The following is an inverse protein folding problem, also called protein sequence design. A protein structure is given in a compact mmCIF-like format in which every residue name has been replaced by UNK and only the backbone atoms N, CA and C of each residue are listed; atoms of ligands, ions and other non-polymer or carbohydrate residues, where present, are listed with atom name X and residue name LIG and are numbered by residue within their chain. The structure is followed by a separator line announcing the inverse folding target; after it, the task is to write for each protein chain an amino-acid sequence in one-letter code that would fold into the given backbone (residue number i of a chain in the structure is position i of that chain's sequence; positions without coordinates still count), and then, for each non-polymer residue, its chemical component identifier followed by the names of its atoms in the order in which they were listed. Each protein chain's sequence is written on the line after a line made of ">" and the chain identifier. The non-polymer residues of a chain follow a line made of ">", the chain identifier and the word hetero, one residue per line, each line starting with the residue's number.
data_IF_536065200004
#
_entry.id   IF_536065200004
#
_cell.length_a   1.000
_cell.length_b   1.000
_cell.length_c   1.000
_cell.angle_alpha   90.00
_cell.angle_beta   90.00
_cell.angle_gamma   90.00
#
_symmetry.space_group_name_H-M   'P 1'
#
loop_
_entity.id
_entity.type
_entity.pdbx_description
1 polymer ?
#
# COMPACT_ATOMS: atom_id res chain seq x y z
N UNK A 1 10.41 11.03 11.22
CA UNK A 1 9.48 9.84 10.81
C UNK A 1 7.73 10.81 10.98
N UNK A 2 7.16 10.45 9.95
CA UNK A 2 5.86 10.98 9.14
C UNK A 2 5.14 10.86 10.70
N UNK A 3 4.33 11.06 11.01
CA UNK A 3 2.40 10.69 11.79
C UNK A 3 1.71 9.38 10.93
N UNK A 4 1.80 9.10 10.19
CA UNK A 4 0.81 7.74 9.78
C UNK A 4 2.49 6.81 10.07
N UNK A 5 3.58 6.71 10.47
CA UNK A 5 4.38 5.55 10.11
C UNK A 5 4.49 5.17 11.44
N UNK A 6 3.84 5.67 12.63
CA UNK A 6 2.99 4.82 13.38
C UNK A 6 1.89 3.75 13.21
N UNK A 7 1.07 4.12 12.38
CA UNK A 7 0.07 3.28 11.99
C UNK A 7 0.60 2.20 11.31
N UNK A 8 1.44 2.69 9.98
CA UNK A 8 2.32 1.11 8.72
C UNK A 8 3.33 0.21 10.10
N UNK A 9 3.93 1.13 11.21
CA UNK A 9 4.76 0.21 11.92
C UNK A 9 4.11 -1.43 13.03
N UNK A 10 2.71 -1.00 12.65
CA UNK A 10 1.91 -1.24 13.39
C UNK A 10 1.38 -2.80 12.22
N UNK A 11 1.17 -2.27 11.25
CA UNK A 11 0.76 -2.95 10.33
C UNK A 11 2.19 -3.96 9.66
N UNK A 12 3.62 -3.59 9.89
CA UNK A 12 4.65 -4.70 10.06
C UNK A 12 4.64 -5.49 10.82
N UNK A 13 4.61 -5.08 12.07
CA UNK A 13 4.75 -6.05 13.43
C UNK A 13 3.82 -6.88 13.29
N UNK A 14 2.43 -6.83 12.86
CA UNK A 14 1.43 -7.87 13.13
C UNK A 14 1.60 -8.65 11.41
N UNK A 15 2.32 -8.28 11.23
CA UNK A 15 2.51 -9.29 9.56
C UNK A 15 1.35 -8.88 8.73
N UNK A 16 0.95 -7.62 8.78
CA UNK A 16 -0.42 -7.22 7.97
C UNK A 16 -0.32 -6.90 6.71
N UNK A 17 -1.35 -6.74 5.71
CA UNK A 17 -0.75 -6.97 4.34
C UNK A 17 -1.32 -5.07 3.97
N UNK A 18 -2.14 -4.52 4.32
CA UNK A 18 -3.17 -3.14 4.04
C UNK A 18 -3.27 -2.08 5.25
N UNK A 19 -2.67 -1.28 5.67
CA UNK A 19 -3.45 -0.19 6.06
C UNK A 19 -4.70 0.31 5.41
N UNK A 20 -5.73 0.72 5.53
CA UNK A 20 -6.62 1.68 5.72
C UNK A 20 -7.33 2.88 6.77
N UNK A 21 -7.13 3.58 5.58
CA UNK A 21 -7.06 5.47 6.35
C UNK A 21 -8.43 6.08 5.11
N UNK A 22 -9.64 5.96 6.40
CA UNK A 22 -10.71 7.06 5.93
C UNK A 22 -11.15 8.19 7.37
N UNK A 23 -11.77 9.20 6.19
CA UNK A 23 -12.42 10.22 7.08
C UNK A 23 -13.41 9.52 8.04
N UNK A 24 -13.80 9.68 8.94
CA UNK A 24 -15.04 9.41 10.10
C UNK A 24 -15.29 8.17 10.27
N UNK A 25 -14.04 7.08 9.70
CA UNK A 25 -13.94 5.84 10.38
C UNK A 25 -12.21 5.32 10.68
N UNK A 26 -13.05 4.24 12.16
CA UNK A 26 -11.15 4.26 12.43
C UNK A 26 -10.04 3.77 10.91
N UNK A 27 -9.06 4.12 11.49
CA UNK A 27 -7.96 3.50 11.18
C UNK A 27 -8.11 1.70 11.11
N UNK A 28 -7.49 1.41 10.08
CA UNK A 28 -8.19 -0.16 9.75
C UNK A 28 -6.73 -1.30 9.35
N UNK A 29 -6.66 -2.02 10.01
CA UNK A 29 -5.02 -2.90 9.13
C UNK A 29 -6.04 -4.23 8.71
N UNK A 30 -5.47 -4.73 7.36
CA UNK A 30 -5.70 -6.06 6.96
C UNK A 30 -4.82 -7.26 7.61
N UNK A 31 -5.27 -8.24 8.04
CA UNK A 31 -4.62 -9.41 8.38
C UNK A 31 -4.95 -10.52 8.06
N UNK A 32 -4.34 -11.60 7.45
CA UNK A 32 -4.59 -12.74 6.79
C UNK A 32 -6.16 -12.53 6.06
N UNK A 33 -6.63 -11.03 4.92
CA UNK A 33 -7.75 -11.29 4.65
C UNK A 33 -9.01 -10.53 5.41
N UNK A 34 -8.63 -10.74 6.63
CA UNK A 34 -10.01 -9.77 7.65
C UNK A 34 -9.53 -8.37 7.41
N UNK A 35 -9.98 -7.49 7.96
CA UNK A 35 -10.27 -6.25 8.08
C UNK A 35 -10.62 -5.99 9.27
N UNK A 36 -9.51 -5.31 10.59
CA UNK A 36 -9.58 -4.98 11.71
C UNK A 36 -9.39 -3.48 12.20
N UNK A 37 -9.94 -2.74 12.84
CA UNK A 37 -9.49 -1.22 13.53
C UNK A 37 -7.96 -1.35 14.13
N UNK A 38 -7.58 -0.57 14.10
CA UNK A 38 -6.35 -0.08 14.62
C UNK A 38 -6.59 0.44 15.87
N UNK A 39 -7.49 1.12 15.94
CA UNK A 39 -8.09 1.81 17.33
C UNK A 39 -9.44 1.90 16.94
N UNK A 40 -10.61 2.42 18.01
CA UNK A 40 -11.74 3.09 17.71
C UNK A 40 -11.94 3.95 17.43
N UNK A 41 -11.27 4.91 18.05
CA UNK A 41 -11.33 6.65 17.61
C UNK A 41 -11.29 6.54 16.00
N UNK A 42 -12.45 7.51 15.57
CA UNK A 42 -12.40 7.63 13.90
C UNK A 42 -11.09 8.75 13.65
N UNK A 43 -10.92 8.37 12.55
CA UNK A 43 -9.66 9.50 11.70
C UNK A 43 -10.12 11.24 11.48
N UNK A 44 -10.61 11.97 11.78
CA UNK A 44 -10.83 13.28 11.72
C UNK A 44 -10.29 13.63 10.16
N UNK A 45 -10.75 14.72 10.20
CA UNK A 45 -10.11 15.86 8.65
C UNK A 45 -8.90 15.91 8.72
N UNK A 46 -8.49 16.72 9.98
CA UNK A 46 -7.12 17.17 10.09
C UNK A 46 -6.01 15.87 10.18
N UNK A 47 -6.19 14.60 10.83
CA UNK A 47 -5.67 13.89 11.34
C UNK A 47 -5.42 13.01 9.68
N UNK A 48 -6.46 13.11 9.14
CA UNK A 48 -6.19 12.33 7.52
C UNK A 48 -5.39 13.18 6.95
N UNK A 49 -5.84 14.37 6.24
CA UNK A 49 -4.83 15.95 6.23
C UNK A 49 -3.49 15.64 6.09
N UNK A 50 -2.87 15.47 7.69
CA UNK A 50 -2.07 15.61 8.10
C UNK A 50 -1.03 14.09 7.78
N UNK A 51 -1.66 13.31 8.13
CA UNK A 51 -0.85 11.98 7.67
C UNK A 51 -0.98 11.48 5.66
N UNK A 52 -1.88 12.22 4.83
CA UNK A 52 -1.74 11.76 3.50
C UNK A 52 -0.75 13.20 2.79
N UNK A 53 -1.00 14.41 3.44
CA UNK A 53 0.20 15.38 2.96
C UNK A 53 1.35 15.28 3.50
N UNK A 54 1.83 14.40 4.46
CA UNK A 54 3.23 14.14 5.17
C UNK A 54 3.88 13.24 3.89
N UNK A 55 3.54 12.71 3.98
CA UNK A 55 3.78 11.22 2.91
C UNK A 55 4.03 11.38 1.75
N UNK A 56 2.74 12.11 1.08
CA UNK A 56 2.86 12.13 -0.74
C UNK A 56 4.07 13.13 -0.92
N UNK A 57 4.19 14.74 -0.05
CA UNK A 57 4.52 15.66 -0.17
C UNK A 57 3.81 16.72 -0.95
N UNK A 58 4.27 18.23 -0.92
CA UNK A 58 3.82 19.38 -1.23
C UNK A 58 3.24 18.99 -3.16
N UNK A 59 3.99 18.63 -3.74
CA UNK A 59 3.86 18.36 -5.19
C UNK A 59 2.35 17.54 -5.33
N UNK A 60 2.57 16.39 -5.00
CA UNK A 60 1.61 15.05 -5.01
C UNK A 60 0.29 15.71 -4.62
N UNK A 61 0.40 16.10 -3.16
CA UNK A 61 -0.81 16.89 -2.33
C UNK A 61 -1.77 17.74 -3.48
N UNK A 62 -0.85 18.40 -3.91
CA UNK A 62 -1.71 19.10 -5.19
C UNK A 62 -2.49 18.59 -6.14
N UNK A 63 -1.89 17.91 -6.60
CA UNK A 63 -2.22 17.07 -7.94
C UNK A 63 -3.49 16.10 -7.10
N UNK A 64 -3.52 15.37 -5.94
CA UNK A 64 -4.49 14.55 -5.58
C UNK A 64 -5.81 15.75 -5.15
N UNK A 65 -5.63 16.55 -4.49
CA UNK A 65 -6.17 17.95 -4.52
C UNK A 65 -7.10 18.27 -5.55
N UNK A 66 -6.42 18.16 -6.88
CA UNK A 66 -6.97 18.69 -8.04
C UNK A 66 -7.73 17.52 -8.80
N UNK A 67 -6.90 16.56 -8.89
CA UNK A 67 -7.79 15.12 -9.65
C UNK A 67 -8.89 14.07 -8.58
N UNK A 68 -8.31 13.86 -7.53
CA UNK A 68 -9.14 13.21 -6.57
C UNK A 68 -8.63 11.94 -6.36
N UNK A 69 -7.79 11.62 -7.17
CA UNK A 69 -6.79 10.40 -6.55
C UNK A 69 -5.58 10.42 -7.07
N UNK A 70 -4.65 9.37 -6.35
CA UNK A 70 -3.09 9.03 -6.38
C UNK A 70 -2.47 8.21 -6.16
N UNK A 71 -1.86 7.70 -6.90
CA UNK A 71 -0.79 6.43 -6.79
C UNK A 71 0.54 6.50 -6.69
N UNK A 72 1.34 6.32 -5.71
CA UNK A 72 2.82 6.65 -5.58
C UNK A 72 3.66 5.40 -4.91
N UNK A 73 4.87 5.17 -4.83
CA UNK A 73 4.94 4.35 -3.95
C UNK A 73 5.66 5.60 -2.31
N UNK A 74 5.86 4.68 -1.20
CA UNK A 74 6.14 5.18 0.12
C UNK A 74 7.33 4.32 0.53
N UNK A 75 8.73 4.43 1.24
CA UNK A 75 9.08 4.05 1.84
C UNK A 75 9.46 5.03 3.31
N UNK A 76 8.93 4.09 4.32
CA UNK A 76 9.00 3.97 5.46
C UNK A 76 10.23 4.07 6.07
N UNK A 77 11.38 3.20 5.84
CA UNK A 77 12.66 2.48 5.78
C UNK A 77 13.17 1.67 5.06
N UNK A 78 14.49 1.06 5.34
CA UNK A 78 14.89 0.69 4.75
C UNK A 78 14.70 -0.77 4.06
N UNK A 79 13.56 -1.37 5.01
CA UNK A 79 12.65 -2.70 5.35
C UNK A 79 11.40 -2.65 4.69
N UNK A 80 10.89 -1.25 4.62
CA UNK A 80 9.39 -1.07 4.36
C UNK A 80 9.13 -0.35 3.55
N UNK A 81 8.44 -0.84 2.36
CA UNK A 81 8.37 -0.01 1.62
C UNK A 81 6.61 -0.35 1.04
N UNK A 82 5.67 0.88 0.85
CA UNK A 82 4.32 0.69 0.41
C UNK A 82 4.17 1.24 -0.56
N UNK A 83 2.85 0.50 -1.40
CA UNK A 83 2.12 0.94 -2.56
C UNK A 83 1.10 2.00 -1.89
N UNK A 84 0.91 3.24 -1.99
CA UNK A 84 -0.14 4.07 -1.80
C UNK A 84 -0.99 4.65 -2.33
N UNK A 85 -2.26 4.28 -2.28
CA UNK A 85 -3.53 4.86 -3.03
C UNK A 85 -4.16 5.84 -2.20
N UNK A 86 -4.38 7.60 -2.86
CA UNK A 86 -5.47 8.23 -2.20
C UNK A 86 -6.79 8.41 -2.87
N UNK A 87 -7.75 8.89 -2.74
CA UNK A 87 -8.56 8.94 -3.05
C UNK A 87 -9.59 9.66 -2.60
N UNK A 88 -10.81 10.36 -3.21
CA UNK A 88 -11.81 10.96 -2.37
C UNK A 88 -13.01 9.82 -2.24
N UNK A 89 -13.62 10.04 -1.42
CA UNK A 89 -15.11 9.37 -1.24
C UNK A 89 -16.55 10.20 -0.05
N UNK A 90 -17.41 9.98 -0.28
CA UNK A 90 -18.36 10.39 -0.04
C UNK A 90 -18.18 11.03 1.66
N UNK A 91 -17.77 9.81 2.40
CA UNK A 91 -17.13 10.53 3.85
C UNK A 91 -15.51 11.55 4.02
N UNK A 92 -15.22 11.74 3.20
CA UNK A 92 -13.94 12.81 2.94
C UNK A 92 -12.52 12.34 2.08
N UNK A 93 -11.64 12.43 2.69
CA UNK A 93 -10.28 11.31 2.19
C UNK A 93 -10.82 10.24 2.39
N UNK A 94 -9.62 9.61 1.80
CA UNK A 94 -9.12 8.01 2.38
C UNK A 94 -7.50 7.38 1.48
N UNK A 95 -7.10 6.71 1.82
CA UNK A 95 -6.15 6.03 1.91
C UNK A 95 -5.79 4.56 1.84
N UNK A 96 -5.35 4.23 1.33
CA UNK A 96 -4.71 2.64 1.46
C UNK A 96 -3.24 2.43 1.09
N UNK A 97 -2.53 1.62 1.55
CA UNK A 97 -1.11 1.70 1.98
C UNK A 97 -1.06 0.50 1.75
N UNK A 98 -0.68 -0.39 0.86
CA UNK A 98 -0.15 -2.23 0.68
C UNK A 98 1.12 -2.05 0.88
N UNK A 99 1.46 -2.90 1.84
CA UNK A 99 3.13 -3.35 2.05
C UNK A 99 3.54 -4.27 1.14
N UNK A 100 4.78 -3.54 0.12
CA UNK A 100 5.70 -4.28 -0.51
C UNK A 100 6.75 -5.12 -0.03
N UNK A 101 6.80 -6.59 -0.37
CA UNK A 101 7.86 -6.97 0.27
C UNK A 101 8.66 -6.82 -0.12
N UNK A 102 10.32 -6.64 0.53
CA UNK A 102 11.60 -5.82 0.68
C UNK A 102 12.32 -7.60 -0.03
N UNK A 103 12.31 -8.54 0.49
CA UNK A 103 13.20 -9.53 0.17
C UNK A 103 12.04 -10.40 -1.16
N UNK A 104 12.48 -9.96 -2.51
CA UNK A 104 11.97 -10.98 -3.87
C UNK A 104 12.41 -12.32 -3.77
N UNK A 105 11.49 -13.17 -3.63
CA UNK A 105 10.93 -14.59 -3.20
C UNK A 105 11.46 -15.07 -4.04
N UNK A 106 12.40 -16.54 -4.38
CA UNK A 106 12.48 -16.90 -6.01
C UNK A 106 11.26 -17.74 -6.13
N UNK A 107 11.65 -18.34 -7.39
CA UNK A 107 10.87 -18.81 -7.98
C UNK A 107 10.24 -20.28 -7.42
N UNK A 108 11.56 -21.06 -6.41
CA UNK A 108 10.96 -22.02 -5.94
C UNK A 108 10.31 -21.87 -4.69
N UNK A 109 10.35 -20.91 -3.66
CA UNK A 109 9.65 -20.54 -2.79
C UNK A 109 8.21 -19.78 -2.85
N UNK A 110 8.30 -19.68 -4.42
CA UNK A 110 6.45 -19.07 -4.86
C UNK A 110 5.77 -20.53 -5.46
N UNK A 111 7.01 -21.27 -5.78
CA UNK A 111 6.21 -22.50 -5.38
C UNK A 111 5.92 -22.75 -7.52
N UNK A 112 6.70 -21.62 -8.06
CA UNK A 112 6.50 -21.62 -9.68
C UNK A 112 7.53 -22.27 -10.44
N UNK A 113 7.24 -23.27 -11.64
CA UNK A 113 8.31 -24.27 -12.13
C UNK A 113 9.13 -23.39 -12.21
N UNK A 114 10.70 -23.88 -12.16
CA UNK A 114 12.01 -23.17 -12.45
C UNK A 114 12.36 -23.09 -13.65
N UNK A 115 11.53 -23.81 -15.02
CA UNK A 115 11.76 -23.94 -16.53
C UNK A 115 11.35 -22.00 -16.91
N UNK A 116 10.12 -21.34 -15.59
CA UNK A 116 10.56 -20.26 -16.16
C UNK A 116 10.92 -19.21 -16.10
N UNK A 117 12.12 -19.94 -15.49
CA UNK A 117 13.40 -19.00 -15.25
C UNK A 117 14.34 -18.73 -16.76
N UNK A 118 13.74 -19.33 -17.56
CA UNK A 118 14.30 -19.62 -19.10
C UNK A 118 14.03 -18.43 -19.70
N UNK A 119 12.16 -17.84 -19.08
CA UNK A 119 11.80 -16.97 -19.56
C UNK A 119 12.48 -15.61 -19.75
N UNK A 120 13.34 -15.27 -18.50
CA UNK A 120 14.07 -13.80 -18.33
C UNK A 120 15.44 -13.98 -18.98
N UNK A 121 15.84 -15.26 -19.46
CA UNK A 121 17.18 -15.32 -20.77
C UNK A 121 16.47 -15.00 -22.20
N UNK A 122 15.69 -14.92 -22.52
CA UNK A 122 15.31 -14.50 -23.54
C UNK A 122 15.28 -13.64 -24.67
N UNK A 123 16.35 -13.34 -25.63
CA UNK A 123 16.98 -12.36 -26.12
C UNK A 123 15.40 -11.13 -27.29
N UNK A 124 14.25 -11.84 -27.09
CA UNK A 124 13.28 -11.47 -27.78
C UNK A 124 12.28 -11.82 -27.89
N UNK A 125 10.95 -10.86 -28.07
CA UNK A 125 9.76 -11.66 -28.13
C UNK A 125 8.99 -10.87 -27.28
N UNK A 126 7.67 -11.70 -26.65
CA UNK A 126 6.31 -11.18 -25.99
C UNK A 126 6.46 -12.15 -24.57
N UNK A 127 6.28 -12.20 -23.41
CA UNK A 127 5.85 -12.93 -22.55
C UNK A 127 4.75 -12.15 -21.41
N UNK A 128 3.52 -13.05 -21.71
CA UNK A 128 2.52 -12.31 -20.80
C UNK A 128 2.55 -13.14 -19.36
N UNK A 129 2.29 -12.39 -18.18
CA UNK A 129 1.88 -13.64 -17.25
C UNK A 129 0.68 -12.76 -17.03
N UNK A 130 -0.20 -13.45 -17.21
CA UNK A 130 -2.07 -13.40 -16.89
C UNK A 130 -2.09 -13.77 -14.85
N UNK A 131 -3.44 -13.15 -14.92
CA UNK A 131 -4.27 -13.63 -13.57
C UNK A 131 -5.50 -12.64 -13.24
N UNK A 132 -6.37 -13.24 -12.32
CA UNK A 132 -6.99 -11.94 -11.58
C UNK A 132 -6.22 -11.21 -10.67
N UNK A 133 -7.06 -9.91 -9.89
CA UNK A 133 -6.87 -9.42 -9.28
C UNK A 133 -6.24 -9.71 -7.97
N UNK A 134 -4.84 -9.78 -7.65
CA UNK A 134 -3.97 -10.53 -6.07
C UNK A 134 -3.22 -11.82 -6.36
N UNK A 135 -3.26 -12.74 -8.25
CA UNK A 135 -3.29 -14.00 -7.95
C UNK A 135 -1.67 -14.32 -8.04
N UNK A 136 -0.96 -12.98 -7.80
CA UNK A 136 0.71 -13.37 -7.56
C UNK A 136 1.02 -12.00 -7.06
#
# INVERSE_FOLDING_TARGET
>A
MAYLDRFLSVIVKHGGSDLHIGEREPPKMRIHGDIMPIRKDPVTREEAVRMMREVCGPHNWEIFEQRGDLDFAYEMDAASRFRSNYFKQSNGYGAAFRLIPTKIATLEELGIPVVVKEFAHLRGGLVLVTGPTGSG
#
